data_IF_498095826871
#
_entry.id   IF_498095826871
#
_cell.length_a   1.000
_cell.length_b   1.000
_cell.length_c   1.000
_cell.angle_alpha   90.00
_cell.angle_beta   90.00
_cell.angle_gamma   90.00
#
_symmetry.space_group_name_H-M   'P 1'
#
loop_
_entity.id
_entity.type
_entity.pdbx_description
1 polymer ?
#
# COMPACT_ATOMS: atom_id res chain seq x y z
N UNK A 1 15.82 17.61 28.66
CA UNK A 1 14.99 17.23 28.26
C UNK A 1 14.94 16.50 26.62
N UNK A 2 16.08 15.45 26.02
CA UNK A 2 16.26 15.20 24.65
C UNK A 2 15.66 13.36 23.99
N UNK A 3 15.45 13.30 25.69
CA UNK A 3 14.96 11.41 25.30
C UNK A 3 13.53 11.52 24.63
N UNK A 4 12.57 12.42 25.50
CA UNK A 4 11.50 12.16 24.68
C UNK A 4 11.92 12.39 23.11
N UNK A 5 12.22 12.92 22.23
CA UNK A 5 12.35 13.75 21.17
C UNK A 5 12.83 12.57 20.34
N UNK A 6 14.00 11.48 20.61
CA UNK A 6 14.42 10.71 20.45
C UNK A 6 13.33 9.39 20.40
N UNK A 7 12.90 9.02 20.87
CA UNK A 7 11.53 8.28 21.35
C UNK A 7 10.48 8.65 19.97
N UNK A 8 10.13 9.84 19.84
CA UNK A 8 9.09 10.16 18.89
C UNK A 8 9.73 10.24 17.64
N UNK A 9 11.02 10.32 16.99
CA UNK A 9 11.72 10.25 15.96
C UNK A 9 11.95 8.86 15.86
N UNK A 10 12.02 7.54 16.66
CA UNK A 10 11.75 6.63 16.74
C UNK A 10 10.57 5.79 15.89
N UNK A 11 9.41 6.71 17.03
CA UNK A 11 8.16 5.93 16.42
C UNK A 11 7.68 6.67 15.16
N UNK A 12 8.22 7.73 15.02
CA UNK A 12 7.99 8.01 13.61
C UNK A 12 8.48 7.48 12.41
N UNK A 13 9.75 6.43 12.76
CA UNK A 13 10.44 6.35 11.49
C UNK A 13 9.78 4.70 11.48
N UNK A 14 9.45 3.94 12.86
CA UNK A 14 9.02 2.63 12.73
C UNK A 14 7.42 2.46 12.12
N UNK A 15 6.36 3.56 12.59
CA UNK A 15 5.38 4.04 12.13
C UNK A 15 5.35 4.55 10.01
N UNK A 16 6.93 5.18 9.87
CA UNK A 16 6.74 5.23 8.11
C UNK A 16 7.70 4.15 7.45
N UNK A 17 8.19 3.73 8.08
CA UNK A 17 8.50 2.01 7.63
C UNK A 17 7.46 0.94 7.38
N UNK A 18 5.98 1.21 8.61
CA UNK A 18 5.34 0.30 8.59
C UNK A 18 3.98 0.55 7.50
N UNK A 19 3.92 1.92 7.66
CA UNK A 19 3.09 2.60 6.21
C UNK A 19 3.76 2.34 4.70
N UNK A 20 4.87 2.26 4.57
CA UNK A 20 5.42 1.74 3.18
C UNK A 20 5.74 0.41 2.77
N UNK A 21 5.66 -0.64 3.67
CA UNK A 21 5.20 -2.22 3.81
C UNK A 21 4.25 -2.23 3.40
N UNK A 22 3.11 -2.25 4.43
CA UNK A 22 1.45 -2.15 4.48
C UNK A 22 1.23 -2.03 2.74
N UNK A 23 1.58 -0.91 2.33
CA UNK A 23 1.00 -0.19 0.75
C UNK A 23 1.42 -1.47 -0.03
N UNK A 24 2.74 -1.70 0.04
CA UNK A 24 3.42 -3.61 -1.04
C UNK A 24 2.78 -3.87 -1.09
N UNK A 25 2.49 -4.72 0.60
CA UNK A 25 1.30 -5.95 1.14
C UNK A 25 0.10 -5.68 0.56
N UNK A 26 -0.56 -5.09 0.55
CA UNK A 26 -1.96 -4.54 0.22
C UNK A 26 -2.17 -4.53 -1.81
N UNK A 27 -1.20 -4.09 -2.07
CA UNK A 27 -1.49 -3.98 -3.54
C UNK A 27 -1.17 -5.22 -4.12
N UNK A 28 0.14 -6.33 -3.62
CA UNK A 28 0.04 -7.62 -3.91
C UNK A 28 -1.04 -8.21 -3.42
N UNK A 29 -1.87 -8.16 -2.73
CA UNK A 29 -3.52 -9.23 -2.51
C UNK A 29 -4.57 -8.73 -3.17
N UNK A 30 -4.55 -7.43 -3.58
CA UNK A 30 -5.33 -6.42 -4.92
C UNK A 30 -5.16 -6.92 -6.38
N UNK A 31 -4.05 -7.52 -6.82
CA UNK A 31 -3.67 -8.17 -7.90
C UNK A 31 -3.81 -9.89 -7.60
N UNK A 32 -3.60 -10.50 -6.84
CA UNK A 32 -4.52 -11.82 -6.15
C UNK A 32 -6.00 -11.81 -6.92
N UNK A 33 -6.45 -11.07 -5.82
CA UNK A 33 -8.08 -11.03 -5.83
C UNK A 33 -8.35 -10.65 -7.39
N UNK A 34 -7.86 -10.18 -8.07
CA UNK A 34 -7.93 -9.71 -9.41
C UNK A 34 -7.44 -10.33 -10.80
N UNK A 35 -6.29 -11.30 -10.94
CA UNK A 35 -6.63 -12.35 -11.12
C UNK A 35 -7.25 -13.61 -11.11
N UNK A 36 -7.45 -13.93 -10.18
CA UNK A 36 -8.40 -14.79 -9.27
C UNK A 36 -9.60 -14.79 -10.27
N UNK A 37 -10.59 -13.43 -10.11
CA UNK A 37 -11.84 -13.15 -10.68
C UNK A 37 -11.60 -13.05 -12.05
N UNK A 38 -10.51 -12.65 -13.20
CA UNK A 38 -10.21 -12.20 -14.48
C UNK A 38 -9.91 -14.24 -14.99
N UNK A 39 -9.55 -15.15 -14.14
CA UNK A 39 -9.36 -16.49 -14.73
C UNK A 39 -10.09 -17.45 -14.37
N UNK A 40 -11.02 -17.42 -12.94
CA UNK A 40 -12.09 -18.00 -12.44
C UNK A 40 -13.47 -17.57 -12.75
N UNK A 41 -13.40 -16.53 -12.61
CA UNK A 41 -14.86 -16.09 -12.39
C UNK A 41 -15.69 -15.34 -13.98
N UNK A 42 -15.06 -15.87 -15.02
CA UNK A 42 -15.44 -15.52 -16.64
C UNK A 42 -16.18 -13.50 -16.44
N UNK A 43 -15.72 -12.88 -15.24
CA UNK A 43 -16.21 -11.85 -15.39
C UNK A 43 -15.03 -10.93 -15.77
N UNK A 44 -15.58 -9.94 -17.19
CA UNK A 44 -15.16 -9.20 -18.02
C UNK A 44 -13.85 -8.44 -17.49
N UNK A 45 -12.73 -8.48 -17.84
CA UNK A 45 -11.76 -7.11 -17.16
C UNK A 45 -12.08 -5.97 -16.61
N UNK A 46 -13.77 -5.57 -17.32
CA UNK A 46 -14.39 -4.45 -16.69
C UNK A 46 -14.86 -4.37 -15.35
N UNK A 47 -15.25 -5.75 -15.12
CA UNK A 47 -15.73 -5.77 -13.22
C UNK A 47 -14.40 -5.64 -12.68
N UNK A 48 -13.38 -5.80 -13.22
CA UNK A 48 -11.72 -6.20 -12.51
C UNK A 48 -10.95 -4.85 -12.04
N UNK A 49 -11.03 -3.96 -13.34
CA UNK A 49 -10.54 -2.62 -13.26
C UNK A 49 -10.91 -1.71 -12.57
N UNK A 50 -11.70 -1.79 -11.63
CA UNK A 50 -12.03 -0.70 -10.13
C UNK A 50 -11.01 -0.97 -9.45
N UNK A 51 -10.77 -2.55 -9.00
CA UNK A 51 -10.10 -3.30 -7.92
C UNK A 51 -8.70 -3.17 -8.23
N UNK A 52 -8.40 -2.98 -9.56
CA UNK A 52 -6.75 -2.45 -9.85
C UNK A 52 -6.41 -0.95 -10.26
N UNK A 53 -7.17 -0.60 -10.74
CA UNK A 53 -7.25 1.31 -10.16
C UNK A 53 -6.72 1.68 -8.71
N UNK A 54 -8.23 0.76 -7.59
CA UNK A 54 -8.36 1.24 -6.53
C UNK A 54 -6.74 0.57 -6.00
N UNK A 55 -5.97 -0.31 -6.22
CA UNK A 55 -4.84 -0.97 -5.69
C UNK A 55 -4.14 -0.02 -6.26
N UNK A 56 -3.72 0.64 -7.64
CA UNK A 56 -2.61 1.08 -8.45
C UNK A 56 -2.69 2.48 -7.04
N UNK A 57 -4.15 3.44 -7.00
CA UNK A 57 -3.79 4.69 -6.20
C UNK A 57 -3.01 4.42 -5.07
N UNK A 58 -3.41 3.29 -4.29
CA UNK A 58 -3.19 2.78 -2.81
C UNK A 58 -1.92 2.90 -2.72
N UNK A 59 -1.25 2.17 -4.14
CA UNK A 59 0.53 1.40 -3.51
C UNK A 59 1.57 3.36 -4.07
N UNK A 60 0.97 4.06 -5.41
CA UNK A 60 1.26 5.25 -5.36
C UNK A 60 1.14 5.95 -4.27
N UNK A 61 0.21 6.11 -3.52
CA UNK A 61 0.27 6.72 -1.60
C UNK A 61 1.16 6.33 -1.28
N UNK A 62 1.24 5.23 -0.80
CA UNK A 62 2.25 4.41 0.06
C UNK A 62 3.53 5.05 -0.40
N UNK A 63 4.04 5.03 -2.37
CA UNK A 63 5.35 5.42 -2.49
C UNK A 63 5.83 6.58 -1.99
N UNK A 64 4.50 7.60 -2.04
CA UNK A 64 4.67 9.36 -2.04
C UNK A 64 4.66 9.49 -0.79
N UNK A 65 3.72 8.64 -0.02
CA UNK A 65 4.34 9.26 1.46
C UNK A 65 5.87 8.47 1.93
N UNK A 66 6.58 7.65 1.29
CA UNK A 66 7.46 6.87 1.62
C UNK A 66 8.44 7.95 1.12
N UNK A 67 8.69 8.99 0.10
CA UNK A 67 9.40 10.08 -0.32
C UNK A 67 9.39 11.57 0.42
N UNK A 68 7.81 11.92 1.33
CA UNK A 68 8.21 13.13 1.38
C UNK A 68 8.57 12.97 3.41
N UNK A 69 8.98 12.03 3.71
CA UNK A 69 9.89 12.01 4.81
C UNK A 69 10.72 11.32 4.84
N UNK A 70 11.53 11.46 3.78
CA UNK A 70 13.09 11.64 3.40
C UNK A 70 13.46 12.85 3.53
#
# INVERSE_FOLDING_TARGET
>A
MAAGLDDIKGFLTEVHTALKGVGVIVVTIAFVIAGYKIIFGGQTVREVAPIVIGGLVIGAASYLAGLIIK
#
